data_IF_782405543697
#
_entry.id   IF_782405543697
#
_cell.length_a   1.000
_cell.length_b   1.000
_cell.length_c   1.000
_cell.angle_alpha   90.00
_cell.angle_beta   90.00
_cell.angle_gamma   90.00
#
_symmetry.space_group_name_H-M   'P 1'
#
loop_
_entity.id
_entity.type
_entity.pdbx_description
1 polymer ?
#
# COMPACT_ATOMS: atom_id res chain seq x y z
N UNK A 1 3.31 -3.31 -25.81
CA UNK A 1 3.78 -3.30 -24.93
C UNK A 1 4.12 -1.72 -24.01
N UNK A 2 4.38 -1.01 -23.03
CA UNK A 2 4.61 0.01 -22.91
C UNK A 2 6.28 -0.23 -22.14
N UNK A 3 7.06 0.88 -22.43
CA UNK A 3 7.64 0.97 -22.05
C UNK A 3 8.40 0.34 -20.48
N UNK A 4 7.51 0.56 -19.42
CA UNK A 4 7.51 0.68 -18.31
C UNK A 4 6.39 -0.62 -17.98
N UNK A 5 6.12 -1.73 -18.64
CA UNK A 5 5.93 -2.71 -18.91
C UNK A 5 7.32 -4.03 -18.95
N UNK A 6 7.75 -3.48 -19.65
CA UNK A 6 9.53 -3.79 -20.12
C UNK A 6 10.07 -3.70 -19.02
N UNK A 7 10.73 -2.48 -18.26
CA UNK A 7 11.74 -2.56 -17.19
C UNK A 7 11.17 -3.22 -15.77
N UNK A 8 10.30 -3.26 -15.61
CA UNK A 8 9.01 -3.95 -14.45
C UNK A 8 9.65 -5.36 -14.09
N UNK A 9 9.77 -5.63 -15.92
CA UNK A 9 10.49 -7.33 -16.50
C UNK A 9 11.95 -7.26 -15.62
N UNK A 10 12.79 -6.16 -16.53
CA UNK A 10 13.78 -6.21 -16.17
C UNK A 10 14.38 -6.38 -14.66
N UNK A 11 13.56 -5.64 -13.59
CA UNK A 11 14.08 -4.99 -12.67
C UNK A 11 13.61 -6.79 -11.84
N UNK A 12 12.57 -7.22 -12.56
CA UNK A 12 12.04 -8.63 -11.20
C UNK A 12 13.21 -9.24 -12.21
N UNK A 13 13.69 -9.80 -13.64
CA UNK A 13 14.82 -10.51 -13.49
C UNK A 13 16.05 -10.80 -13.56
N UNK A 14 16.61 -9.09 -12.59
CA UNK A 14 18.28 -8.84 -12.03
C UNK A 14 17.39 -8.98 -11.00
N UNK A 15 16.41 -9.00 -9.57
CA UNK A 15 16.21 -9.58 -8.82
C UNK A 15 16.18 -11.10 -8.75
N UNK A 16 15.54 -11.63 -9.65
CA UNK A 16 15.99 -13.22 -9.31
C UNK A 16 16.84 -13.95 -9.75
N UNK A 17 17.92 -13.26 -10.01
CA UNK A 17 19.29 -13.53 -10.58
C UNK A 17 20.19 -13.07 -8.63
N UNK A 18 19.18 -12.69 -7.95
CA UNK A 18 20.26 -12.07 -6.65
C UNK A 18 21.09 -10.56 -6.83
N UNK A 19 21.06 -10.25 -8.03
CA UNK A 19 21.67 -9.08 -8.79
C UNK A 19 21.33 -7.95 -8.00
N UNK A 20 21.55 -6.88 -7.51
CA UNK A 20 20.71 -5.52 -6.36
C UNK A 20 20.67 -4.60 -7.98
N UNK A 21 19.90 -4.07 -8.32
CA UNK A 21 19.77 -2.85 -8.99
C UNK A 21 20.65 -1.99 -9.00
N UNK A 22 21.26 -1.50 -7.85
CA UNK A 22 21.78 -0.40 -7.75
C UNK A 22 23.38 -0.41 -7.30
N UNK A 23 23.52 -1.91 -7.87
CA UNK A 23 24.71 -2.20 -7.64
C UNK A 23 25.34 -2.41 -9.35
N UNK A 24 24.08 -2.49 -10.15
CA UNK A 24 24.25 -3.03 -11.58
C UNK A 24 23.89 -1.81 -12.61
N UNK A 25 22.72 -1.08 -12.29
CA UNK A 25 22.89 0.83 -12.81
C UNK A 25 23.58 1.41 -12.86
N UNK A 26 24.29 2.00 -12.32
CA UNK A 26 26.05 2.31 -12.12
C UNK A 26 26.83 2.02 -13.39
N UNK A 27 26.71 0.66 -13.39
CA UNK A 27 27.71 -0.65 -14.18
C UNK A 27 27.40 -0.50 -15.60
N UNK A 28 25.96 -0.78 -16.07
CA UNK A 28 25.65 -1.21 -17.30
C UNK A 28 25.00 0.79 -17.85
N UNK A 29 24.46 1.59 -17.07
CA UNK A 29 24.14 2.74 -18.27
C UNK A 29 25.32 4.18 -17.73
N UNK A 30 26.49 3.26 -18.09
CA UNK A 30 27.79 4.21 -17.96
C UNK A 30 27.29 5.87 -18.17
N UNK A 31 27.56 6.19 -16.77
CA UNK A 31 27.30 7.54 -17.02
C UNK A 31 25.96 8.12 -16.83
N UNK A 32 24.53 7.91 -16.17
CA UNK A 32 23.69 8.68 -15.64
C UNK A 32 24.06 9.59 -14.61
N UNK A 33 23.99 11.01 -14.77
CA UNK A 33 23.61 12.27 -14.11
C UNK A 33 23.06 11.94 -13.07
N UNK A 34 22.47 11.11 -12.39
CA UNK A 34 21.51 11.29 -10.86
C UNK A 34 22.41 10.50 -9.99
N UNK A 35 21.96 11.51 -9.06
CA UNK A 35 22.86 11.31 -7.71
C UNK A 35 21.96 9.75 -6.91
N UNK A 36 22.41 8.87 -6.06
CA UNK A 36 22.16 7.64 -5.24
C UNK A 36 20.40 7.71 -4.76
N UNK A 37 20.43 9.17 -4.21
CA UNK A 37 19.11 9.76 -3.90
C UNK A 37 17.92 9.38 -5.06
N UNK A 38 17.97 10.23 -5.93
CA UNK A 38 17.11 10.39 -7.47
C UNK A 38 16.84 8.90 -7.85
N UNK A 39 18.45 8.31 -7.49
CA UNK A 39 18.16 6.72 -8.11
C UNK A 39 16.68 5.49 -7.41
N UNK A 40 17.05 5.91 -6.07
CA UNK A 40 16.54 5.08 -4.89
C UNK A 40 14.72 6.08 -5.06
N UNK A 41 14.92 7.14 -5.00
CA UNK A 41 13.55 7.96 -5.53
C UNK A 41 12.60 7.11 -6.47
N UNK A 42 13.47 7.24 -7.32
CA UNK A 42 13.06 6.30 -8.86
C UNK A 42 12.55 5.15 -8.45
N UNK A 43 13.38 4.26 -8.54
CA UNK A 43 12.66 2.54 -8.09
C UNK A 43 11.60 2.27 -6.78
N UNK A 44 11.85 3.41 -5.80
CA UNK A 44 10.49 3.52 -5.18
C UNK A 44 9.47 4.32 -5.54
N UNK A 45 9.23 4.46 -6.47
CA UNK A 45 8.34 5.21 -7.74
C UNK A 45 7.94 6.73 -6.91
N UNK A 46 8.80 7.33 -6.42
CA UNK A 46 8.73 8.49 -5.68
C UNK A 46 9.20 10.01 -6.66
N UNK A 47 9.78 9.05 -7.84
CA UNK A 47 10.43 10.31 -8.70
C UNK A 47 10.05 9.72 -9.94
N UNK A 48 9.65 10.27 -11.46
CA UNK A 48 9.87 9.89 -12.90
C UNK A 48 11.17 10.78 -13.35
N UNK A 49 11.84 10.25 -14.15
CA UNK A 49 12.78 10.00 -14.74
C UNK A 49 12.93 11.19 -15.47
N UNK A 50 13.59 12.15 -15.98
CA UNK A 50 13.90 13.19 -16.70
C UNK A 50 13.54 12.87 -18.26
N UNK A 51 12.99 13.23 -19.30
CA UNK A 51 12.66 13.05 -20.62
C UNK A 51 14.24 12.40 -21.34
N UNK A 52 15.46 13.11 -21.15
CA UNK A 52 16.63 12.58 -21.60
C UNK A 52 17.69 11.38 -22.16
N UNK A 53 16.76 10.41 -21.27
CA UNK A 53 17.07 9.00 -21.67
C UNK A 53 16.10 8.02 -22.43
N UNK A 54 15.18 8.13 -23.38
CA UNK A 54 14.30 8.00 -24.20
C UNK A 54 15.05 7.73 -25.36
N UNK A 55 16.12 7.52 -25.14
CA UNK A 55 16.52 6.92 -26.87
C UNK A 55 17.92 7.31 -26.75
N UNK A 56 19.14 5.63 -26.50
CA UNK A 56 20.35 5.96 -27.56
C UNK A 56 19.93 4.44 -27.93
N UNK A 57 19.79 3.29 -28.66
CA UNK A 57 20.57 2.44 -28.99
C UNK A 57 21.66 2.40 -30.02
N UNK A 58 22.40 1.10 -29.65
CA UNK A 58 23.52 1.23 -30.35
C UNK A 58 25.38 1.73 -29.91
N UNK A 59 25.66 0.75 -29.55
CA UNK A 59 27.39 0.83 -28.99
C UNK A 59 27.92 -0.32 -28.14
N UNK A 60 28.36 -1.42 -29.05
CA UNK A 60 29.24 -2.13 -28.67
C UNK A 60 30.27 -1.88 -27.67
N UNK A 61 30.12 -1.88 -26.43
CA UNK A 61 31.10 -1.93 -24.69
C UNK A 61 31.27 -2.88 -24.37
N UNK A 62 32.19 -3.29 -24.46
CA UNK A 62 32.67 -4.67 -23.62
C UNK A 62 32.70 -4.27 -22.16
N UNK A 63 31.75 -4.56 -21.32
CA UNK A 63 31.31 -4.57 -19.69
C UNK A 63 32.20 -4.91 -19.06
N UNK A 64 32.52 -4.30 -17.29
CA UNK A 64 32.88 -5.00 -16.78
C UNK A 64 32.46 -6.40 -15.70
N UNK A 65 33.29 -7.71 -15.69
CA UNK A 65 32.54 -8.78 -15.17
C UNK A 65 31.79 -8.30 -14.23
N UNK A 66 30.88 -8.88 -14.16
CA UNK A 66 29.70 -9.43 -13.03
C UNK A 66 30.36 -9.58 -11.88
N UNK A 67 30.32 -8.24 -10.80
CA UNK A 67 30.64 -9.17 -9.77
C UNK A 67 30.08 -10.37 -9.33
N UNK A 68 31.04 -11.42 -8.85
CA UNK A 68 31.06 -12.61 -8.26
C UNK A 68 29.95 -12.39 -6.64
N UNK A 69 29.11 -13.29 -6.92
CA UNK A 69 27.90 -12.91 -5.41
C UNK A 69 28.84 -13.31 -4.34
N UNK A 70 29.01 -12.40 -3.58
CA UNK A 70 29.51 -12.69 -2.02
C UNK A 70 29.24 -13.67 -1.23
N UNK A 71 29.67 -14.89 -0.70
CA UNK A 71 29.13 -15.75 -0.12
C UNK A 71 28.20 -15.40 1.66
N UNK A 72 27.47 -15.26 1.75
CA UNK A 72 26.70 -15.04 3.01
C UNK A 72 25.72 -15.41 3.03
N UNK A 73 25.11 -16.26 3.71
CA UNK A 73 23.59 -16.71 4.55
C UNK A 73 23.03 -17.10 3.21
N UNK A 74 22.46 -18.27 3.67
CA UNK A 74 21.20 -19.18 2.75
C UNK A 74 19.88 -18.45 2.67
N UNK A 75 19.84 -17.00 2.08
CA UNK A 75 18.57 -16.19 2.02
C UNK A 75 17.90 -16.90 1.04
N UNK A 76 16.84 -17.05 1.04
CA UNK A 76 15.80 -18.09 -0.38
C UNK A 76 15.23 -16.47 -1.23
N UNK A 77 15.41 -17.10 -1.84
CA UNK A 77 15.21 -16.07 -3.19
C UNK A 77 13.57 -15.15 -2.76
N UNK A 78 12.44 -15.80 -2.22
CA UNK A 78 11.38 -14.60 -1.39
C UNK A 78 12.49 -13.89 -0.44
N UNK A 79 13.30 -13.76 0.13
CA UNK A 79 13.83 -13.18 1.01
C UNK A 79 14.71 -11.59 0.39
N UNK A 80 14.91 -12.00 -0.34
CA UNK A 80 15.59 -10.85 -1.41
C UNK A 80 14.26 -10.28 -2.15
N UNK A 81 13.65 -10.87 -2.52
CA UNK A 81 12.23 -10.32 -3.40
C UNK A 81 11.19 -9.65 -1.83
N UNK A 82 11.69 -9.58 -0.90
CA UNK A 82 10.53 -9.31 0.14
C UNK A 82 11.59 -7.66 0.27
N UNK A 83 12.75 -7.78 0.44
CA UNK A 83 13.69 -6.56 -0.25
C UNK A 83 13.20 -5.75 -0.53
N UNK A 84 12.34 -5.83 -1.53
CA UNK A 84 11.65 -4.84 -2.30
C UNK A 84 10.39 -4.04 -2.02
N UNK A 85 9.95 -4.42 -1.11
CA UNK A 85 8.82 -4.49 -0.14
C UNK A 85 7.58 -4.10 -1.23
N UNK A 86 6.73 -3.76 -0.61
CA UNK A 86 5.51 -3.72 -1.82
C UNK A 86 5.16 -3.17 -3.30
N UNK A 87 6.46 -2.92 -3.60
CA UNK A 87 6.94 -2.78 -5.16
C UNK A 87 6.99 -4.25 -6.16
N UNK A 88 7.87 -5.41 -4.84
CA UNK A 88 7.68 -6.69 -5.43
C UNK A 88 6.44 -7.21 -4.57
N UNK A 89 5.57 -7.02 -4.59
CA UNK A 89 4.11 -7.92 -3.71
C UNK A 89 3.95 -9.00 -4.75
N UNK A 90 3.72 -8.81 -6.27
CA UNK A 90 3.60 -9.58 -7.40
C UNK A 90 4.29 -10.75 -7.35
N UNK A 91 5.86 -10.38 -7.29
CA UNK A 91 6.60 -11.57 -7.03
C UNK A 91 6.87 -12.50 -6.48
N UNK A 92 6.28 -12.17 -4.96
CA UNK A 92 5.79 -13.12 -3.70
C UNK A 92 4.61 -14.21 -3.73
N UNK A 93 4.67 -15.08 -2.86
CA UNK A 93 3.96 -16.04 -2.66
C UNK A 93 2.60 -14.81 -1.92
N UNK A 94 1.09 -15.66 -2.73
CA UNK A 94 0.35 -14.86 -1.32
C UNK A 94 0.31 -15.02 -0.25
N UNK A 95 1.10 -15.80 0.61
CA UNK A 95 1.47 -15.91 2.14
C UNK A 95 2.69 -15.06 2.28
N UNK A 96 3.21 -15.21 1.32
CA UNK A 96 4.80 -14.50 1.81
C UNK A 96 4.04 -13.02 2.42
N UNK A 97 3.43 -12.15 0.66
CA UNK A 97 3.05 -11.43 0.74
C UNK A 97 2.37 -10.66 2.23
N UNK A 98 1.67 -11.72 2.74
CA UNK A 98 0.83 -11.26 3.64
C UNK A 98 1.86 -11.86 4.81
N UNK A 99 2.83 -12.46 5.14
CA UNK A 99 3.63 -12.21 5.80
C UNK A 99 4.24 -10.68 6.06
N UNK A 100 4.99 -10.46 5.16
CA UNK A 100 5.52 -9.56 4.90
C UNK A 100 4.56 -7.84 5.26
N UNK A 101 3.49 -7.62 4.99
CA UNK A 101 2.34 -6.98 5.61
C UNK A 101 2.55 -7.25 7.19
N UNK A 102 2.15 -8.06 6.99
CA UNK A 102 1.85 -8.28 8.84
C UNK A 102 3.35 -8.08 9.29
N UNK A 103 3.96 -8.13 8.87
CA UNK A 103 5.71 -7.50 9.50
C UNK A 103 5.41 -6.22 9.58
N UNK A 104 5.20 -5.47 8.39
CA UNK A 104 5.26 -3.68 8.43
C UNK A 104 4.16 -3.24 9.10
N UNK A 105 3.24 -4.25 9.58
CA UNK A 105 2.36 -3.22 10.27
C UNK A 105 2.75 -3.28 11.71
N UNK A 106 3.07 -4.68 11.98
CA UNK A 106 4.22 -4.83 13.26
C UNK A 106 4.91 -3.10 13.97
N UNK A 107 5.57 -3.39 12.57
CA UNK A 107 6.88 -2.56 12.47
C UNK A 107 6.39 -0.76 13.11
N UNK A 108 5.31 -0.98 12.78
CA UNK A 108 4.26 0.91 12.76
C UNK A 108 4.11 0.78 14.56
N UNK A 109 4.21 -0.18 15.40
CA UNK A 109 3.84 -0.17 16.87
C UNK A 109 2.40 0.46 17.18
N UNK A 110 1.31 0.41 16.12
CA UNK A 110 0.42 1.10 16.56
C UNK A 110 -0.96 0.18 16.79
N UNK A 111 -0.91 -1.80 16.60
CA UNK A 111 -1.87 -1.89 16.72
C UNK A 111 -1.88 -2.43 18.95
N UNK A 112 -2.96 -2.44 18.37
CA UNK A 112 -3.50 -3.04 20.52
C UNK A 112 -2.61 -1.97 21.54
N UNK A 113 -2.94 -0.51 21.02
CA UNK A 113 -2.19 0.38 21.32
C UNK A 113 -3.36 1.56 22.09
N UNK A 114 -3.62 2.32 22.83
CA UNK A 114 -4.24 3.31 23.26
C UNK A 114 -4.65 4.54 21.52
N UNK A 115 -6.51 5.01 22.33
CA UNK A 115 -6.31 5.59 21.22
C UNK A 115 -5.68 7.30 21.00
N UNK A 116 -5.44 7.72 20.12
CA UNK A 116 -4.60 8.96 19.68
C UNK A 116 -5.19 10.14 19.34
N UNK A 117 -5.43 11.16 19.63
CA UNK A 117 -6.00 12.54 19.28
C UNK A 117 -5.75 13.06 18.00
N UNK A 118 -5.03 12.78 17.39
CA UNK A 118 -4.41 12.90 16.10
C UNK A 118 -5.13 12.53 15.70
N UNK A 119 -5.26 10.90 15.78
CA UNK A 119 -6.33 9.53 14.48
C UNK A 119 -7.76 10.12 14.54
N UNK A 120 -8.29 10.68 16.17
CA UNK A 120 -9.53 10.64 16.51
C UNK A 120 -10.24 11.44 15.53
N UNK A 121 -9.23 13.35 16.04
CA UNK A 121 -9.68 14.01 15.13
C UNK A 121 -9.69 14.24 13.32
N UNK A 122 -9.11 13.35 12.97
CA UNK A 122 -8.53 13.08 11.75
C UNK A 122 -10.12 12.33 11.10
N UNK A 123 -10.63 11.27 12.23
CA UNK A 123 -11.88 10.60 11.91
C UNK A 123 -12.96 11.27 12.07
N UNK A 124 -13.02 12.73 12.91
CA UNK A 124 -13.84 12.84 13.30
C UNK A 124 -14.10 14.09 12.10
N UNK A 125 -13.30 14.27 11.78
CA UNK A 125 -13.49 15.82 10.53
C UNK A 125 -13.77 14.80 8.82
N UNK A 126 -13.38 13.82 9.05
CA UNK A 126 -13.97 12.67 7.97
C UNK A 126 -15.40 12.73 8.22
N UNK A 127 -15.63 12.32 9.29
CA UNK A 127 -17.57 11.62 9.35
C UNK A 127 -18.38 13.55 8.70
N UNK A 128 -17.89 13.89 9.92
CA UNK A 128 -18.42 15.95 9.52
C UNK A 128 -18.77 16.14 8.02
N UNK A 129 -17.36 16.23 8.12
CA UNK A 129 -17.02 16.74 6.30
C UNK A 129 -18.25 16.18 5.22
N UNK A 130 -18.10 14.43 5.12
CA UNK A 130 -18.91 13.64 4.44
C UNK A 130 -20.21 13.75 4.80
N UNK A 131 -20.76 13.96 5.97
CA UNK A 131 -21.73 13.83 7.00
C UNK A 131 -22.28 12.17 6.38
N UNK A 132 -21.53 10.76 6.93
CA UNK A 132 -21.68 9.74 6.79
C UNK A 132 -22.17 9.44 8.77
N UNK A 133 -22.57 8.41 8.63
CA UNK A 133 -22.77 7.22 10.25
C UNK A 133 -21.61 7.23 10.67
N UNK A 134 -20.73 6.64 9.84
CA UNK A 134 -19.43 6.49 10.69
C UNK A 134 -17.95 6.72 9.69
N UNK A 135 -16.62 6.83 10.51
CA UNK A 135 -15.98 7.00 10.15
C UNK A 135 -14.75 6.18 10.92
N UNK A 136 -13.52 5.65 10.42
CA UNK A 136 -12.72 4.77 11.09
C UNK A 136 -11.14 4.82 10.80
N UNK A 137 -10.34 4.59 11.30
CA UNK A 137 -8.65 4.33 10.47
C UNK A 137 -8.58 3.15 11.05
N UNK A 138 -8.71 2.00 10.44
CA UNK A 138 -8.70 0.58 10.69
C UNK A 138 -7.17 -0.09 10.52
N UNK A 139 -6.91 -1.12 11.11
CA UNK A 139 -5.36 -1.72 10.85
C UNK A 139 -6.07 -3.32 10.95
N UNK A 140 -5.39 -3.88 9.59
CA UNK A 140 -5.81 -5.15 9.41
C UNK A 140 -5.08 -5.86 9.62
N UNK A 141 -5.04 -6.72 10.92
CA UNK A 141 -4.06 -7.93 11.85
C UNK A 141 -4.20 -9.25 11.07
N UNK A 142 -3.60 -10.18 11.62
CA UNK A 142 -3.93 -11.44 10.92
C UNK A 142 -5.45 -11.97 10.64
N UNK A 143 -6.52 -12.02 11.96
CA UNK A 143 -7.48 -12.86 12.27
C UNK A 143 -8.34 -11.54 12.42
N UNK A 144 -8.33 -10.21 12.50
CA UNK A 144 -9.29 -9.06 13.01
C UNK A 144 -9.26 -7.76 12.25
N UNK A 145 -9.89 -7.04 12.05
CA UNK A 145 -9.07 -5.75 12.28
C UNK A 145 -9.37 -5.20 13.42
N UNK A 146 -8.15 -4.48 13.43
CA UNK A 146 -8.52 -3.30 14.71
C UNK A 146 -8.93 -1.56 14.52
N UNK A 147 -9.58 -1.07 14.93
CA UNK A 147 -10.07 0.48 14.86
C UNK A 147 -9.15 1.15 15.24
N UNK A 148 -8.05 1.61 15.07
CA UNK A 148 -7.19 2.78 15.96
C UNK A 148 -7.54 4.24 16.14
N UNK A 149 -8.79 4.49 15.52
CA UNK A 149 -9.68 5.71 15.59
C UNK A 149 -10.96 5.27 14.99
N UNK A 150 -12.13 5.71 15.70
CA UNK A 150 -13.87 5.52 14.75
C UNK A 150 -14.50 6.54 15.88
N UNK A 151 -15.64 6.86 15.05
CA UNK A 151 -16.62 7.95 15.16
C UNK A 151 -17.71 6.97 14.57
N UNK A 152 -18.93 6.91 15.18
CA UNK A 152 -19.84 6.10 15.13
C UNK A 152 -19.99 4.52 15.42
N UNK A 153 -21.35 3.61 15.11
CA UNK A 153 -21.43 2.35 15.83
C UNK A 153 -20.97 1.66 15.32
N UNK A 154 -19.59 1.51 15.32
CA UNK A 154 -18.84 0.47 14.56
C UNK A 154 -17.86 -0.07 16.13
N UNK A 155 -18.10 -1.22 15.59
CA UNK A 155 -17.17 -2.32 17.39
C UNK A 155 -15.56 -2.09 17.28
N UNK A 156 -14.93 -1.67 17.87
CA UNK A 156 -13.18 -1.27 18.08
C UNK A 156 -12.82 -2.41 17.40
N UNK A 157 -13.07 -3.97 17.69
CA UNK A 157 -12.61 -4.85 16.81
C UNK A 157 -13.75 -5.86 15.87
N UNK A 158 -13.37 -6.42 14.93
CA UNK A 158 -14.18 -7.43 14.03
C UNK A 158 -13.67 -8.23 13.21
N UNK A 159 -13.94 -9.72 13.21
CA UNK A 159 -13.05 -10.73 12.30
C UNK A 159 -12.59 -9.89 10.96
N UNK A 160 -11.65 -10.40 10.68
CA UNK A 160 -10.60 -10.20 9.00
C UNK A 160 -11.89 -10.16 8.38
N UNK A 161 -12.35 -11.43 7.79
CA UNK A 161 -13.16 -12.31 7.30
C UNK A 161 -14.41 -11.19 6.96
N UNK A 162 -15.18 -10.86 7.80
CA UNK A 162 -16.42 -9.50 7.13
C UNK A 162 -16.15 -8.62 7.22
N UNK A 163 -14.52 -7.89 7.69
CA UNK A 163 -14.04 -6.16 7.20
C UNK A 163 -14.03 -5.97 5.85
N UNK A 164 -14.99 -4.98 5.40
CA UNK A 164 -15.27 -4.44 4.19
C UNK A 164 -13.79 -3.93 3.97
N UNK A 165 -12.87 -3.17 5.24
CA UNK A 165 -11.56 -2.70 4.90
C UNK A 165 -10.37 -3.76 4.13
N UNK A 166 -10.42 -5.17 4.64
CA UNK A 166 -9.68 -6.23 4.29
C UNK A 166 -9.66 -6.36 2.29
N UNK A 167 -10.63 -5.97 1.73
CA UNK A 167 -10.56 -6.08 0.33
C UNK A 167 -10.28 -4.48 -0.13
N UNK A 168 -10.22 -3.42 0.69
CA UNK A 168 -9.13 -2.13 0.58
C UNK A 168 -8.15 -2.50 0.44
N UNK A 169 -7.18 -3.25 1.39
CA UNK A 169 -5.82 -2.89 1.74
C UNK A 169 -5.80 -4.27 0.65
N UNK A 170 -5.98 -5.05 0.00
CA UNK A 170 -5.75 -5.70 -1.22
C UNK A 170 -5.74 -4.85 -2.58
N UNK A 171 -5.83 -3.76 -2.30
CA UNK A 171 -5.77 -2.59 -3.57
C UNK A 171 -4.93 -1.11 -3.10
N UNK A 172 -4.16 -0.75 -4.05
CA UNK A 172 -3.39 -0.12 -3.80
C UNK A 172 -4.30 1.67 -4.27
N UNK A 173 -5.28 1.29 -4.42
CA UNK A 173 -6.50 2.49 -4.82
C UNK A 173 -7.28 2.61 -4.07
N UNK A 174 -8.40 3.77 -3.45
CA UNK A 174 -9.48 3.30 -3.19
C UNK A 174 -10.57 2.70 -3.69
N UNK A 175 -11.29 2.09 -2.75
CA UNK A 175 -12.54 1.18 -2.43
C UNK A 175 -13.70 2.24 -2.50
N UNK A 176 -14.51 2.16 -3.61
CA UNK A 176 -16.20 2.94 -3.06
C UNK A 176 -16.61 1.84 -4.03
N UNK A 177 -17.68 1.87 -2.63
CA UNK A 177 -19.10 1.07 -2.92
C UNK A 177 -20.38 2.20 -2.57
N UNK A 178 -21.28 2.56 -4.00
CA UNK A 178 -21.89 3.29 -3.91
C UNK A 178 -23.04 2.67 -2.83
N UNK A 179 -23.09 1.14 -2.98
CA UNK A 179 -24.58 0.57 -3.04
C UNK A 179 -24.24 -1.09 -2.24
N UNK A 180 -23.69 -1.05 -0.98
CA UNK A 180 -23.43 -2.84 -1.03
C UNK A 180 -24.04 -3.76 -1.08
N UNK A 181 -25.69 -3.79 -1.11
CA UNK A 181 -26.66 -4.73 -1.68
C UNK A 181 -26.90 -5.28 -3.08
N UNK A 182 -25.79 -3.92 -3.88
CA UNK A 182 -26.10 -3.80 -5.36
C UNK A 182 -24.82 -4.57 -6.34
N UNK A 183 -23.72 -4.67 -4.75
CA UNK A 183 -22.36 -5.39 -5.01
C UNK A 183 -22.19 -6.72 -4.85
N UNK A 184 -21.82 -7.53 -5.79
CA UNK A 184 -22.19 -8.84 -5.27
C UNK A 184 -21.11 -9.59 -4.42
N UNK A 185 -20.01 -9.13 -4.36
CA UNK A 185 -18.98 -9.31 -3.22
C UNK A 185 -19.64 -9.32 -1.83
N UNK A 186 -20.62 -8.45 -1.40
CA UNK A 186 -20.55 -7.72 0.09
C UNK A 186 -22.15 -7.71 -0.28
N UNK A 187 -23.14 -8.06 -1.13
CA UNK A 187 -24.60 -7.98 -0.76
C UNK A 187 -24.97 -9.10 0.31
N UNK A 188 -23.89 -10.23 0.63
CA UNK A 188 -24.28 -11.36 1.50
C UNK A 188 -23.29 -11.20 2.90
N UNK A 189 -22.36 -9.68 3.46
CA UNK A 189 -21.30 -9.90 3.86
C UNK A 189 -22.60 -8.92 5.70
N UNK A 190 -22.09 -9.78 6.60
CA UNK A 190 -22.61 -9.78 7.79
C UNK A 190 -22.82 -8.35 8.35
N UNK A 191 -22.07 -7.38 7.79
CA UNK A 191 -21.87 -6.00 8.28
C UNK A 191 -22.78 -5.25 7.35
N UNK A 192 -23.29 -5.85 6.64
CA UNK A 192 -24.18 -5.19 5.06
C UNK A 192 -25.84 -5.83 5.65
N UNK A 193 -25.83 -7.08 5.68
CA UNK A 193 -26.95 -7.57 6.26
C UNK A 193 -27.75 -7.40 7.19
N UNK A 194 -26.79 -7.71 8.14
CA UNK A 194 -26.73 -7.42 9.81
C UNK A 194 -26.34 -6.02 10.05
N UNK A 195 -26.30 -5.90 11.48
CA UNK A 195 -25.58 -4.47 12.38
C UNK A 195 -24.36 -4.98 11.69
N UNK A 196 -23.84 -3.12 11.45
CA UNK A 196 -24.29 -1.94 11.51
C UNK A 196 -25.47 -1.57 10.09
N UNK A 197 -25.38 -2.80 8.96
CA UNK A 197 -26.26 -2.03 8.04
C UNK A 197 -25.71 -1.20 7.22
N UNK A 198 -24.37 -1.63 6.86
CA UNK A 198 -23.48 -0.87 6.16
C UNK A 198 -24.04 -0.99 4.67
N UNK A 199 -24.39 0.58 3.83
CA UNK A 199 -24.77 0.53 2.62
C UNK A 199 -23.85 0.86 1.60
N UNK A 200 -23.20 2.13 2.41
CA UNK A 200 -21.89 2.65 1.25
C UNK A 200 -20.89 2.45 2.35
N UNK A 201 -19.64 2.72 1.42
CA UNK A 201 -18.26 2.05 2.14
C UNK A 201 -17.67 3.31 0.87
N UNK A 202 -16.35 3.77 1.68
CA UNK A 202 -15.20 4.51 1.20
C UNK A 202 -14.02 4.66 1.65
N UNK A 203 -13.17 3.36 1.41
CA UNK A 203 -11.97 3.45 1.58
C UNK A 203 -10.91 3.60 1.17
N UNK A 204 -9.64 4.49 1.61
CA UNK A 204 -8.24 4.59 1.30
C UNK A 204 -7.36 4.16 2.00
N UNK A 205 -6.31 2.95 1.24
CA UNK A 205 -5.63 2.02 1.76
C UNK A 205 -4.31 3.24 2.47
N UNK A 206 -3.59 2.53 3.49
CA UNK A 206 -2.86 3.11 4.52
C UNK A 206 -1.47 2.66 4.44
N UNK A 207 -0.43 2.89 4.12
CA UNK A 207 1.20 2.22 4.00
C UNK A 207 1.86 2.19 5.22
N UNK A 208 2.26 0.90 5.19
CA UNK A 208 3.37 0.81 6.67
C UNK A 208 4.88 0.70 6.16
N UNK A 209 6.04 0.71 7.03
CA UNK A 209 7.12 0.58 6.10
C UNK A 209 7.23 -0.71 5.15
N UNK A 210 8.20 0.26 3.85
CA UNK A 210 8.35 -0.43 2.77
C UNK A 210 7.11 -0.67 1.85
N UNK A 211 6.15 0.37 1.95
CA UNK A 211 5.25 -0.22 1.22
C UNK A 211 3.75 -0.91 1.65
N UNK A 212 3.94 -1.20 2.54
CA UNK A 212 2.45 -2.39 2.55
C UNK A 212 1.85 -1.53 2.82
N UNK A 213 0.33 -2.31 2.79
CA UNK A 213 -0.92 -1.56 2.77
C UNK A 213 -1.34 -2.52 4.25
N UNK A 214 -1.13 -1.80 5.60
CA UNK A 214 -1.62 -1.93 6.91
C UNK A 214 -2.73 -1.43 7.47
N UNK A 215 -3.65 -0.69 6.54
CA UNK A 215 -4.56 -0.37 7.18
C UNK A 215 -5.64 0.54 6.14
N UNK A 216 -6.65 0.92 6.63
CA UNK A 216 -7.48 2.18 5.88
C UNK A 216 -7.74 3.52 6.78
N UNK A 217 -7.84 4.10 5.86
CA UNK A 217 -9.38 5.48 6.47
C UNK A 217 -10.43 5.39 5.51
N UNK A 218 -11.48 5.01 6.30
CA UNK A 218 -12.59 5.08 5.98
C UNK A 218 -13.71 5.26 6.23
N UNK A 219 -14.54 5.66 5.13
CA UNK A 219 -16.54 6.64 5.56
C UNK A 219 -17.09 5.64 5.46
N UNK A 220 -18.40 5.49 6.35
CA UNK A 220 -19.23 4.52 6.23
C UNK A 220 -20.50 4.84 6.42
N UNK A 221 -21.91 4.59 5.86
CA UNK A 221 -23.10 4.93 5.74
C UNK A 221 -24.07 3.98 5.51
N UNK A 222 -25.21 4.13 6.35
CA UNK A 222 -26.35 3.11 6.23
C UNK A 222 -26.94 3.52 4.88
N UNK A 223 -26.81 4.41 4.60
CA UNK A 223 -27.54 4.40 3.12
C UNK A 223 -26.42 4.74 2.15
N UNK A 224 -27.02 4.06 0.86
CA UNK A 224 -26.45 4.31 -0.38
C UNK A 224 -26.11 5.68 -0.82
N UNK A 225 -24.98 5.97 -1.45
CA UNK A 225 -24.29 7.16 -1.53
C UNK A 225 -23.28 7.29 -2.95
N UNK A 226 -23.81 8.23 -3.70
CA UNK A 226 -22.79 8.83 -4.56
C UNK A 226 -21.72 9.82 -3.96
N UNK A 227 -20.30 8.64 -4.90
CA UNK A 227 -19.23 9.36 -3.57
C UNK A 227 -18.29 10.31 -5.52
N UNK A 228 -18.34 12.14 -5.55
CA UNK A 228 -17.75 12.20 -6.27
C UNK A 228 -16.26 12.59 -6.58
N UNK A 229 -15.80 12.75 -7.75
CA UNK A 229 -14.04 13.08 -7.90
C UNK A 229 -13.83 13.87 -6.82
N UNK A 230 -14.49 15.18 -6.52
CA UNK A 230 -14.43 16.05 -4.98
C UNK A 230 -14.21 14.98 -3.95
N UNK A 231 -14.89 14.59 -3.61
CA UNK A 231 -15.37 13.36 -2.48
C UNK A 231 -13.80 12.64 -2.32
N UNK A 232 -13.55 12.25 -3.31
CA UNK A 232 -12.48 10.91 -3.14
C UNK A 232 -10.89 12.24 -3.39
N UNK A 233 -10.76 13.21 -3.64
CA UNK A 233 -9.67 14.36 -3.58
C UNK A 233 -9.55 14.34 -1.86
N UNK A 234 -10.48 14.37 -1.46
CA UNK A 234 -10.88 14.81 0.33
C UNK A 234 -10.43 13.88 1.29
N UNK A 235 -10.65 12.52 0.92
CA UNK A 235 -10.48 11.48 1.65
C UNK A 235 -9.43 11.15 1.42
N UNK A 236 -8.45 11.06 0.04
CA UNK A 236 -7.30 11.07 -0.04
C UNK A 236 -6.15 11.79 1.04
N UNK A 237 -6.84 13.31 0.76
CA UNK A 237 -6.38 14.58 1.31
C UNK A 237 -6.20 14.05 2.98
N UNK A 238 -7.51 13.66 3.53
CA UNK A 238 -7.24 13.23 4.81
C UNK A 238 -6.47 11.87 5.39
N UNK A 239 -6.41 11.07 4.13
CA UNK A 239 -5.32 10.01 4.34
C UNK A 239 -3.83 9.79 4.59
N UNK A 240 -3.67 11.07 3.90
CA UNK A 240 -2.00 11.58 3.70
C UNK A 240 -2.30 12.06 5.10
N UNK A 241 -2.60 12.58 5.62
CA UNK A 241 -2.36 13.39 7.19
C UNK A 241 -2.20 12.15 8.37
N UNK A 242 -3.19 11.18 8.03
CA UNK A 242 -2.66 9.99 8.83
C UNK A 242 -1.91 9.06 8.50
N UNK A 243 -1.12 9.37 6.97
CA UNK A 243 0.23 8.23 6.61
C UNK A 243 1.13 8.97 6.91
N UNK A 244 1.02 10.52 6.80
CA UNK A 244 2.24 11.19 7.47
C UNK A 244 2.62 11.31 8.99
N UNK A 245 1.90 10.72 10.00
CA UNK A 245 1.92 10.45 10.77
C UNK A 245 2.35 8.71 11.34
N UNK A 246 1.66 8.25 10.41
CA UNK A 246 2.54 7.14 10.52
C UNK A 246 3.55 7.05 10.00
N UNK A 247 4.28 7.45 9.24
CA UNK A 247 5.68 7.49 8.83
C UNK A 247 6.33 8.39 9.38
N UNK A 248 6.17 9.36 10.34
CA UNK A 248 7.02 10.14 11.11
C UNK A 248 7.18 8.94 12.52
N UNK A 249 6.83 7.41 12.81
CA UNK A 249 6.67 6.92 13.70
C UNK A 249 7.89 5.61 13.32
N UNK A 250 8.47 5.48 12.22
CA UNK A 250 9.22 4.52 11.34
C UNK A 250 10.26 4.80 10.61
#
# INVERSE_FOLDING_TARGET
>A
MSDESERRLELAAMAAAGIDPADVWPTYFGRSLLSDFELRAYLHGALELPEFEQGHSAGTVSGPAVPEARPGTKRTTEDVLAGLGAAGRFLLSPERGEEERLRSLRETHLLHTGREEMFDRVVSTAKEYFRVDAASLSLIAEDAQFLKAVVGPLREETPRDIALCTQTVQQDSMLVINDTLADDRFASNPLVVGEPHIRFYAGFPLHGPRGWNIGTLCVIDQQPRAFSASDRQVLQTLARIVQNRIDART
#
